data_IF_764104554764
#
_entry.id   IF_764104554764
#
_cell.length_a   1.000
_cell.length_b   1.000
_cell.length_c   1.000
_cell.angle_alpha   90.00
_cell.angle_beta   90.00
_cell.angle_gamma   90.00
#
_symmetry.space_group_name_H-M   'P 1'
#
loop_
_entity.id
_entity.type
_entity.pdbx_description
1 polymer ?
#
# COMPACT_ATOMS: atom_id res chain seq x y z
N UNK A 1 20.13 -3.91 -11.76
CA UNK A 1 20.73 -2.91 -12.40
C UNK A 1 19.92 -1.82 -11.04
N UNK A 2 18.38 -1.64 -11.05
CA UNK A 2 18.11 -1.17 -9.97
C UNK A 2 18.22 -1.26 -8.36
N UNK A 3 18.02 -2.71 -8.85
CA UNK A 3 17.85 -3.53 -6.94
C UNK A 3 19.57 -3.32 -6.84
N UNK A 4 20.80 -3.43 -7.49
CA UNK A 4 21.58 -2.91 -7.16
C UNK A 4 22.00 -1.72 -6.69
N UNK A 5 22.01 -0.95 -7.43
CA UNK A 5 22.08 0.71 -6.79
C UNK A 5 21.11 1.01 -5.82
N UNK A 6 20.31 0.24 -5.67
CA UNK A 6 19.05 0.53 -3.77
C UNK A 6 19.89 0.13 -2.67
N UNK A 7 20.38 -1.19 -3.43
CA UNK A 7 21.04 -1.88 -2.39
C UNK A 7 22.05 -1.79 -1.54
N UNK A 8 22.94 -0.92 -2.62
CA UNK A 8 24.02 -0.16 -2.13
C UNK A 8 24.24 1.15 -1.43
N UNK A 9 22.93 1.81 -1.11
CA UNK A 9 22.57 2.63 -0.28
C UNK A 9 21.58 2.45 0.63
N UNK A 10 20.59 1.43 0.95
CA UNK A 10 19.85 1.60 1.62
C UNK A 10 19.45 -0.03 2.32
N UNK A 11 19.18 -0.50 3.73
CA UNK A 11 19.14 -1.72 4.28
C UNK A 11 17.95 -2.06 3.12
N UNK A 12 17.58 -3.04 3.72
CA UNK A 12 15.96 -3.87 3.11
C UNK A 12 15.01 -3.06 4.12
N UNK A 13 14.99 -3.05 5.40
CA UNK A 13 14.11 -2.17 5.72
C UNK A 13 13.64 -1.00 5.13
N UNK A 14 14.97 -0.20 4.98
CA UNK A 14 14.73 1.47 3.74
C UNK A 14 13.50 1.27 3.08
N UNK A 15 13.92 0.83 1.94
CA UNK A 15 12.89 0.45 0.37
C UNK A 15 11.80 -0.26 0.88
N UNK A 16 11.30 -0.66 -0.83
CA UNK A 16 10.59 -1.31 -1.05
C UNK A 16 9.95 -1.04 -2.52
N UNK A 17 9.87 -1.93 -3.48
CA UNK A 17 9.15 -1.99 -4.80
C UNK A 17 7.75 -2.20 -5.28
N UNK A 18 7.37 -1.61 -5.73
CA UNK A 18 6.02 -1.12 -5.97
C UNK A 18 5.58 -1.67 -7.51
N UNK A 19 4.57 -2.11 -8.18
CA UNK A 19 4.43 -1.76 -9.36
C UNK A 19 2.66 -2.24 -9.23
N UNK A 20 2.12 -1.84 -11.06
CA UNK A 20 1.32 -2.24 -11.21
C UNK A 20 1.07 -4.05 -11.96
N UNK A 21 2.02 -4.21 -12.28
CA UNK A 21 2.40 -5.70 -12.82
C UNK A 21 2.97 -6.55 -12.45
N UNK A 22 2.23 -7.63 -11.64
CA UNK A 22 2.79 -8.74 -10.69
C UNK A 22 3.78 -9.43 -11.01
N UNK A 23 4.30 -9.22 -12.24
CA UNK A 23 5.85 -10.20 -12.76
C UNK A 23 6.72 -9.08 -12.23
N UNK A 24 6.42 -7.81 -11.99
CA UNK A 24 7.78 -6.89 -11.24
C UNK A 24 8.21 -7.42 -9.73
N UNK A 25 6.83 -7.44 -9.14
CA UNK A 25 6.99 -8.59 -7.86
C UNK A 25 8.05 -9.55 -7.94
N UNK A 26 7.20 -10.84 -8.44
CA UNK A 26 7.46 -12.14 -9.05
C UNK A 26 9.27 -11.76 -9.48
N UNK A 27 10.07 -10.91 -10.27
CA UNK A 27 10.79 -10.78 -10.91
C UNK A 27 11.94 -10.68 -10.29
N UNK A 28 11.19 -9.29 -9.21
CA UNK A 28 12.30 -8.87 -7.36
C UNK A 28 12.98 -9.75 -6.67
N UNK A 29 11.58 -10.64 -6.09
CA UNK A 29 11.47 -12.11 -5.42
C UNK A 29 12.39 -12.90 -5.82
N UNK A 30 12.67 -13.16 -7.04
CA UNK A 30 13.32 -13.97 -7.60
C UNK A 30 15.19 -13.90 -7.38
N UNK A 31 15.14 -12.57 -8.09
CA UNK A 31 16.51 -12.02 -7.69
C UNK A 31 16.77 -12.05 -6.14
N UNK A 32 15.92 -11.65 -5.29
CA UNK A 32 16.26 -11.14 -4.15
C UNK A 32 15.02 -11.32 -3.08
N UNK A 33 14.56 -12.69 -2.28
CA UNK A 33 13.55 -12.48 -1.85
C UNK A 33 13.55 -11.67 0.01
N UNK A 34 14.44 -11.25 -0.07
CA UNK A 34 14.25 -10.33 1.55
C UNK A 34 13.60 -8.73 0.43
N UNK A 35 13.54 -8.42 -0.26
CA UNK A 35 13.48 -7.39 -0.99
C UNK A 35 11.82 -7.25 -1.10
N UNK A 36 11.23 -5.85 0.02
CA UNK A 36 9.47 -5.45 0.01
C UNK A 36 9.00 -5.53 -1.19
N UNK A 37 8.01 -5.58 -1.77
CA UNK A 37 7.68 -6.08 -3.18
C UNK A 37 5.95 -5.87 -2.48
N UNK A 38 5.21 -4.28 -3.64
CA UNK A 38 3.85 -4.42 -3.34
C UNK A 38 3.13 -4.08 -4.84
N UNK A 39 2.10 -4.22 -4.49
CA UNK A 39 1.06 -4.51 -5.87
C UNK A 39 0.50 -3.31 -6.13
N UNK A 40 0.84 -2.05 -6.72
CA UNK A 40 -0.24 -1.24 -7.05
C UNK A 40 -1.64 -1.34 -7.59
N UNK A 41 -2.54 -1.11 -6.91
CA UNK A 41 -4.10 -1.25 -7.58
C UNK A 41 -5.06 0.28 -7.80
N UNK A 42 -5.39 0.21 -8.29
CA UNK A 42 -6.76 1.13 -8.80
C UNK A 42 -5.94 1.63 -9.86
N UNK A 43 -6.12 1.24 -10.77
CA UNK A 43 -5.90 1.93 -12.47
C UNK A 43 -6.77 2.70 -12.97
N UNK A 44 -6.41 3.66 -13.20
CA UNK A 44 -7.77 4.81 -13.94
C UNK A 44 -8.30 3.81 -15.22
N UNK A 45 -9.68 3.99 -15.46
CA UNK A 45 -10.12 3.26 -16.76
C UNK A 45 -9.60 2.29 -17.55
N UNK A 46 -9.92 0.92 -16.18
CA UNK A 46 -9.83 -0.13 -16.32
C UNK A 46 -11.58 -1.27 -16.44
N UNK A 47 -11.50 -2.59 -17.21
CA UNK A 47 -12.63 -2.92 -17.22
C UNK A 47 -12.90 -3.51 -15.85
N UNK A 48 -14.11 -3.91 -15.87
CA UNK A 48 -14.50 -4.74 -14.56
C UNK A 48 -14.23 -5.58 -13.80
N UNK A 49 -13.60 -6.49 -14.56
CA UNK A 49 -12.45 -7.47 -14.39
C UNK A 49 -11.34 -7.65 -13.98
N UNK A 50 -10.72 -6.50 -14.58
CA UNK A 50 -9.20 -5.78 -13.69
C UNK A 50 -9.59 -5.23 -12.43
N UNK A 51 -10.89 -4.23 -12.34
CA UNK A 51 -11.54 -3.83 -11.18
C UNK A 51 -12.04 -4.78 -10.06
N UNK A 52 -12.36 -5.93 -9.96
CA UNK A 52 -12.67 -6.99 -9.34
C UNK A 52 -11.51 -7.65 -8.93
N UNK A 53 -10.29 -7.69 -9.77
CA UNK A 53 -9.11 -8.66 -9.63
C UNK A 53 -8.44 -7.69 -8.83
N UNK A 54 -8.31 -6.36 -8.86
CA UNK A 54 -7.86 -5.37 -7.81
C UNK A 54 -8.67 -5.38 -6.36
N UNK A 55 -9.46 -5.37 -6.61
CA UNK A 55 -10.64 -5.54 -4.98
C UNK A 55 -10.08 -6.84 -4.54
N UNK A 56 -9.88 -7.90 -5.21
CA UNK A 56 -9.36 -8.93 -4.77
C UNK A 56 -7.56 -9.57 -5.01
N UNK A 57 -7.13 -8.76 -4.25
CA UNK A 57 -5.85 -8.81 -4.53
C UNK A 57 -4.98 -10.39 -4.11
N UNK A 58 -5.81 -10.80 -3.12
CA UNK A 58 -4.64 -12.02 -1.98
C UNK A 58 -4.38 -13.14 -3.18
N UNK A 59 -5.08 -13.30 -4.34
CA UNK A 59 -4.81 -14.54 -5.06
C UNK A 59 -3.22 -14.61 -6.39
N UNK A 60 -3.29 -12.77 -6.51
CA UNK A 60 -2.44 -12.23 -6.92
C UNK A 60 -1.23 -11.73 -6.17
N UNK A 61 -1.38 -11.71 -5.12
CA UNK A 61 -0.47 -11.44 -3.83
C UNK A 61 0.59 -12.74 -3.62
N UNK A 62 -0.24 -14.13 -3.64
CA UNK A 62 0.32 -15.30 -3.52
C UNK A 62 0.99 -15.98 -5.10
N UNK A 63 0.74 -15.61 -5.72
CA UNK A 63 1.09 -15.94 -6.68
C UNK A 63 2.36 -15.09 -6.82
N UNK A 64 2.36 -13.73 -6.85
CA UNK A 64 3.87 -13.53 -6.97
C UNK A 64 5.15 -12.42 -5.99
N UNK A 65 4.40 -13.32 -4.92
CA UNK A 65 4.91 -13.24 -3.78
C UNK A 65 4.92 -11.83 -2.76
N UNK A 66 4.15 -11.14 -3.13
CA UNK A 66 4.27 -9.67 -2.98
C UNK A 66 4.09 -9.78 -0.84
N UNK A 67 4.67 -8.53 -0.70
CA UNK A 67 3.90 -8.70 0.82
C UNK A 67 3.13 -7.66 1.33
N UNK A 68 2.74 -6.88 0.33
CA UNK A 68 1.78 -5.80 0.52
C UNK A 68 1.23 -5.38 -0.07
N UNK A 69 -0.18 -4.67 0.24
CA UNK A 69 -1.01 -3.87 -1.29
C UNK A 69 -0.41 -2.58 -1.15
N UNK A 70 -0.63 -1.74 -2.43
CA UNK A 70 -0.93 -0.01 -2.12
C UNK A 70 -2.11 0.12 -3.20
N UNK A 71 -3.55 -0.15 -2.55
CA UNK A 71 -4.32 0.51 -3.58
C UNK A 71 -4.85 2.05 -3.29
N UNK A 72 -4.79 2.75 -4.59
CA UNK A 72 -5.59 3.79 -5.04
C UNK A 72 -7.22 4.32 -3.16
N UNK A 73 -6.80 5.21 -2.89
CA UNK A 73 -7.44 5.34 -1.80
C UNK A 73 -9.55 4.96 -1.90
N UNK A 74 -9.81 5.28 -3.22
CA UNK A 74 -11.33 4.88 -3.50
C UNK A 74 -11.65 3.51 -3.68
N UNK A 75 -10.47 2.67 -3.70
CA UNK A 75 -10.72 1.01 -3.30
C UNK A 75 -10.97 1.00 -1.98
N UNK A 76 -10.69 1.99 -0.92
CA UNK A 76 -10.42 1.47 0.56
C UNK A 76 -11.88 1.64 0.98
N UNK A 77 -12.54 0.56 0.84
CA UNK A 77 -14.00 0.83 1.60
C UNK A 77 -13.73 0.08 2.90
N UNK A 78 -14.65 0.18 4.11
CA UNK A 78 -14.64 -0.25 5.46
C UNK A 78 -13.76 -1.98 5.34
N UNK A 79 -15.02 -2.35 4.53
CA UNK A 79 -15.01 -3.93 4.01
C UNK A 79 -13.83 -4.66 3.61
N UNK A 80 -12.84 -3.52 2.45
CA UNK A 80 -11.99 -3.76 2.07
C UNK A 80 -10.94 -3.75 2.58
N UNK A 81 -10.14 -2.68 3.82
CA UNK A 81 -10.13 -2.40 4.66
C UNK A 81 -9.41 -3.63 5.96
N UNK A 82 -10.85 -3.94 6.21
CA UNK A 82 -10.78 -4.95 7.48
C UNK A 82 -10.86 -6.58 6.41
N UNK A 83 -11.00 -6.76 5.81
CA UNK A 83 -11.07 -7.80 4.98
C UNK A 83 -9.69 -8.13 5.13
N UNK A 84 -8.48 -7.38 4.25
CA UNK A 84 -7.32 -7.74 3.99
C UNK A 84 -6.29 -7.15 5.27
N UNK A 85 -6.61 -6.74 6.53
CA UNK A 85 -6.87 -6.93 7.69
C UNK A 85 -6.66 -8.22 8.47
N UNK A 86 -7.92 -8.80 8.28
CA UNK A 86 -8.62 -9.91 9.18
C UNK A 86 -7.05 -11.25 8.23
N UNK A 87 -6.28 -10.61 7.16
CA UNK A 87 -5.42 -11.48 6.46
C UNK A 87 -3.79 -10.76 7.09
N UNK A 88 -3.82 -10.13 7.80
CA UNK A 88 -2.44 -9.54 8.21
C UNK A 88 -1.85 -9.23 6.88
N UNK A 89 -2.89 -8.37 6.02
CA UNK A 89 -2.32 -7.66 4.51
C UNK A 89 -1.57 -6.45 5.23
N UNK A 90 -0.95 -5.97 4.84
CA UNK A 90 -0.38 -4.44 4.88
C UNK A 90 -0.91 -3.45 3.82
N UNK A 91 -1.76 -2.86 4.13
CA UNK A 91 -1.92 -2.05 3.39
C UNK A 91 -2.28 -0.26 3.03
N UNK A 92 -0.94 0.46 2.56
CA UNK A 92 -0.34 1.31 1.95
C UNK A 92 -0.70 2.08 0.85
N UNK A 93 -1.93 3.38 1.19
CA UNK A 93 -2.69 3.99 0.56
C UNK A 93 -2.27 4.94 0.19
N UNK A 94 -2.79 5.28 -1.45
CA UNK A 94 -1.86 6.71 -2.51
C UNK A 94 -3.29 6.75 -3.62
N UNK A 95 -2.90 7.94 -3.50
CA UNK A 95 -2.35 8.90 -3.00
C UNK A 95 -3.36 9.85 -2.17
N UNK A 96 -3.23 10.08 -1.19
CA UNK A 96 -4.34 11.06 0.14
C UNK A 96 -3.49 12.25 0.08
N UNK A 97 -4.43 13.63 -0.31
CA UNK A 97 -4.24 14.27 0.11
C UNK A 97 -5.33 15.20 0.80
N UNK A 98 -6.52 14.84 0.68
CA UNK A 98 -7.49 15.45 1.55
C UNK A 98 -7.86 14.80 3.10
N UNK A 99 -7.77 15.82 3.95
CA UNK A 99 -7.88 16.01 5.20
C UNK A 99 -8.55 14.64 5.76
N UNK A 100 -9.70 15.04 5.03
CA UNK A 100 -11.06 14.43 5.71
C UNK A 100 -11.24 12.29 5.48
N UNK A 101 -10.32 12.31 4.37
CA UNK A 101 -10.05 10.99 3.54
C UNK A 101 -8.99 10.56 4.69
N UNK A 102 -7.84 11.32 4.69
CA UNK A 102 -6.81 11.38 6.00
C UNK A 102 -7.13 10.57 7.29
N UNK A 103 -8.30 11.38 7.93
CA UNK A 103 -8.87 10.29 8.82
C UNK A 103 -8.96 9.53 8.98
N UNK A 104 -10.17 9.25 8.04
CA UNK A 104 -11.06 8.18 7.52
C UNK A 104 -10.30 6.85 7.54
N UNK A 105 -8.91 6.82 6.35
CA UNK A 105 -8.23 5.82 6.84
C UNK A 105 -7.31 5.57 7.62
N UNK A 106 -6.88 6.52 8.49
CA UNK A 106 -6.15 6.27 9.91
C UNK A 106 -7.30 5.58 10.77
N UNK A 107 -8.38 6.11 10.71
CA UNK A 107 -9.75 5.95 11.96
C UNK A 107 -10.07 4.19 11.38
N UNK A 108 -10.04 3.69 9.95
CA UNK A 108 -9.72 2.47 9.61
C UNK A 108 -8.28 1.10 9.86
N UNK A 109 -7.30 2.06 10.13
CA UNK A 109 -6.58 1.10 10.87
C UNK A 109 -5.62 0.91 9.36
N UNK A 110 -5.25 1.69 8.65
CA UNK A 110 -4.26 1.12 7.29
C UNK A 110 -2.83 1.46 7.97
N UNK A 111 -1.83 0.61 7.39
CA UNK A 111 -0.99 0.70 7.71
C UNK A 111 0.52 1.58 7.08
N UNK A 112 -0.01 2.34 6.10
CA UNK A 112 0.36 4.00 5.77
C UNK A 112 -0.15 4.22 4.48
N UNK A 113 -0.18 5.85 4.90
CA UNK A 113 -0.61 6.76 4.02
C UNK A 113 0.08 7.69 2.71
N UNK A 114 0.21 7.61 1.99
CA UNK A 114 1.29 8.36 0.92
C UNK A 114 0.52 9.58 0.15
N UNK A 115 1.36 10.02 0.36
CA UNK A 115 0.62 12.00 0.38
C UNK A 115 1.56 12.67 -0.51
N UNK A 116 1.08 13.49 -0.98
CA UNK A 116 1.82 14.85 -1.40
C UNK A 116 1.91 15.72 -0.42
N UNK A 117 1.45 15.69 0.67
CA UNK A 117 0.84 16.88 1.44
C UNK A 117 1.37 16.42 3.11
N UNK A 118 2.77 16.19 3.07
CA UNK A 118 2.71 15.53 4.15
C UNK A 118 2.91 16.07 5.44
N UNK A 119 3.06 17.61 5.57
CA UNK A 119 2.40 18.76 6.35
C UNK A 119 1.59 18.11 7.22
N UNK A 120 0.41 18.16 6.06
CA UNK A 120 -1.56 17.86 6.32
C UNK A 120 -1.63 16.71 7.15
N UNK A 121 -0.90 15.97 6.54
CA UNK A 121 -0.58 14.39 7.24
C UNK A 121 -0.40 14.36 8.73
N UNK A 122 0.92 14.77 8.67
CA UNK A 122 1.20 14.91 10.61
C UNK A 122 0.59 15.70 11.50
N UNK A 123 -0.51 16.74 10.65
CA UNK A 123 -0.62 17.53 11.68
C UNK A 123 -2.19 16.41 12.02
N UNK A 124 -2.73 15.80 11.24
CA UNK A 124 -3.96 14.94 11.17
C UNK A 124 -3.23 13.73 12.08
N UNK A 125 -2.35 13.38 12.13
CA UNK A 125 -2.03 12.01 12.91
C UNK A 125 -1.77 12.39 14.34
N UNK A 126 -1.21 13.89 14.23
CA UNK A 126 -0.57 14.13 15.94
C UNK A 126 -2.43 14.67 16.25
N UNK A 127 -3.19 15.09 15.81
CA UNK A 127 -4.32 15.22 16.07
C UNK A 127 -5.33 14.29 16.36
N UNK A 128 -4.85 13.20 16.02
CA UNK A 128 -5.90 11.96 16.42
C UNK A 128 -5.46 11.59 17.17
N UNK A 129 -4.16 11.67 17.64
CA UNK A 129 -3.05 10.67 18.62
C UNK A 129 -3.66 11.66 20.10
N UNK A 130 -3.84 12.76 20.01
CA UNK A 130 -3.86 13.72 21.04
C UNK A 130 -5.57 13.00 21.58
N UNK A 131 -6.52 12.73 20.52
CA UNK A 131 -7.87 12.58 21.38
C UNK A 131 -8.12 11.48 21.47
N UNK A 132 -6.69 10.21 21.41
CA UNK A 132 -7.10 8.76 22.14
C UNK A 132 -6.53 9.10 23.57
N UNK A 133 -5.39 9.78 23.92
CA UNK A 133 -4.87 10.23 25.19
C UNK A 133 -6.05 10.88 26.09
N UNK A 134 -7.25 11.64 25.78
CA UNK A 134 -8.19 11.88 26.79
C UNK A 134 -9.42 11.05 26.70
#
# INVERSE_FOLDING_TARGET
RVIDMVKQRYGYGEFSIKSFKDRVSYNVKAIDPKIRTGLLLGRENVGFGVRLNEYFPERRMKKCGADFVSPHYLLCTREYVKRLQKKSIPIYVWTVNDRKIMKKLIRQGVTAIISDRPDVLNNVIISDILKKDR
#
